data_IF_916905027155
#
_entry.id   IF_916905027155
#
_cell.length_a   1.000
_cell.length_b   1.000
_cell.length_c   1.000
_cell.angle_alpha   90.00
_cell.angle_beta   90.00
_cell.angle_gamma   90.00
#
_symmetry.space_group_name_H-M   'P 1'
#
loop_
_entity.id
_entity.type
_entity.pdbx_description
1 polymer ?
#
# COMPACT_ATOMS: atom_id res chain seq x y z
N UNK A 1 49.24 -31.55 -30.86
CA UNK A 1 47.89 -32.23 -30.21
C UNK A 1 47.73 -31.76 -28.34
N UNK A 2 48.14 -31.33 -28.00
CA UNK A 2 47.80 -30.86 -26.63
C UNK A 2 47.16 -28.96 -26.18
N UNK A 3 47.61 -28.13 -27.52
CA UNK A 3 47.34 -27.11 -27.16
C UNK A 3 46.05 -26.65 -27.31
N UNK A 4 45.23 -27.30 -28.48
CA UNK A 4 43.92 -26.70 -28.79
C UNK A 4 43.00 -27.40 -27.34
N UNK A 5 43.40 -28.85 -26.89
CA UNK A 5 42.39 -29.11 -25.47
C UNK A 5 42.89 -28.89 -24.06
N UNK A 6 43.97 -27.63 -23.97
CA UNK A 6 44.37 -27.09 -22.90
C UNK A 6 43.25 -25.60 -23.46
N UNK A 7 43.43 -25.02 -24.07
CA UNK A 7 42.39 -24.12 -24.49
C UNK A 7 40.94 -24.69 -24.34
N UNK A 8 40.71 -25.44 -24.78
CA UNK A 8 39.51 -25.80 -24.93
C UNK A 8 38.91 -26.35 -23.22
N UNK A 9 40.02 -26.94 -22.09
CA UNK A 9 39.82 -26.75 -21.33
C UNK A 9 39.70 -25.60 -20.04
N UNK A 10 40.64 -24.84 -20.89
CA UNK A 10 40.61 -23.18 -20.02
C UNK A 10 39.22 -22.85 -20.17
N UNK A 11 38.55 -22.69 -21.24
CA UNK A 11 37.12 -21.86 -21.41
C UNK A 11 36.16 -22.31 -20.33
N UNK A 12 36.63 -23.62 -20.99
CA UNK A 12 34.91 -24.80 -19.77
C UNK A 12 35.68 -24.35 -18.52
N UNK A 13 36.09 -24.66 -17.85
CA UNK A 13 36.42 -23.76 -16.58
C UNK A 13 36.23 -22.74 -15.97
N UNK A 14 36.63 -21.62 -16.89
CA UNK A 14 36.46 -20.41 -16.85
C UNK A 14 34.95 -20.36 -16.87
N UNK A 15 33.78 -20.64 -17.92
CA UNK A 15 32.72 -20.69 -17.69
C UNK A 15 31.82 -21.43 -16.10
N UNK A 16 32.41 -22.17 -16.31
CA UNK A 16 32.18 -23.50 -14.75
C UNK A 16 32.26 -22.04 -13.57
N UNK A 17 33.28 -21.32 -13.64
CA UNK A 17 33.65 -20.51 -12.29
C UNK A 17 32.98 -19.35 -12.56
N UNK A 18 32.54 -18.78 -13.42
CA UNK A 18 31.48 -17.38 -13.59
C UNK A 18 30.47 -18.51 -13.58
N UNK A 19 29.89 -19.59 -13.85
CA UNK A 19 28.51 -19.79 -13.69
C UNK A 19 28.40 -19.90 -11.99
N UNK A 20 29.23 -20.66 -11.10
CA UNK A 20 29.21 -20.94 -9.92
C UNK A 20 29.46 -19.64 -9.39
N UNK A 21 30.05 -18.19 -9.37
CA UNK A 21 30.31 -17.18 -8.90
C UNK A 21 29.06 -16.35 -8.81
N UNK A 22 28.34 -16.80 -10.34
CA UNK A 22 27.16 -16.07 -10.01
C UNK A 22 25.46 -16.47 -9.48
N UNK A 23 25.61 -17.87 -9.49
CA UNK A 23 24.75 -18.26 -8.41
C UNK A 23 24.78 -18.52 -7.21
N UNK A 24 26.16 -18.38 -6.34
CA UNK A 24 26.96 -18.07 -5.13
C UNK A 24 26.25 -16.58 -4.56
N UNK A 25 26.30 -15.83 -6.23
CA UNK A 25 25.76 -13.99 -5.92
C UNK A 25 24.37 -14.44 -5.29
N UNK A 26 23.97 -14.94 -6.84
CA UNK A 26 22.40 -15.18 -6.26
C UNK A 26 21.44 -15.56 -5.20
N UNK A 27 22.22 -16.45 -4.54
CA UNK A 27 22.12 -17.35 -3.70
C UNK A 27 22.17 -16.31 -2.48
N UNK A 28 23.17 -15.56 -1.99
CA UNK A 28 23.45 -14.32 -1.44
C UNK A 28 22.50 -13.56 -1.34
N UNK A 29 22.54 -12.96 -2.59
CA UNK A 29 21.07 -11.57 -2.69
C UNK A 29 19.93 -12.22 -2.36
N UNK A 30 19.62 -13.67 -2.71
CA UNK A 30 18.14 -14.41 -2.21
C UNK A 30 18.26 -14.18 -0.69
N UNK A 31 19.40 -14.27 -0.20
CA UNK A 31 19.74 -14.71 1.86
C UNK A 31 19.10 -13.81 2.08
N UNK A 32 20.01 -12.29 1.70
CA UNK A 32 20.23 -10.85 1.64
C UNK A 32 18.93 -10.05 1.46
N UNK A 33 17.90 -10.52 0.62
CA UNK A 33 16.54 -10.21 0.07
C UNK A 33 15.69 -9.91 1.04
N UNK A 34 15.63 -8.26 1.66
CA UNK A 34 14.71 -7.74 2.68
C UNK A 34 13.26 -8.69 2.92
N UNK A 35 12.88 -10.06 3.85
CA UNK A 35 11.57 -10.25 4.22
C UNK A 35 10.85 -9.82 4.87
N UNK A 36 9.50 -9.78 4.63
CA UNK A 36 8.47 -9.42 6.06
C UNK A 36 7.91 -8.08 5.97
N UNK A 37 7.68 -7.43 6.88
CA UNK A 37 6.80 -6.04 6.10
C UNK A 37 7.10 -5.30 7.46
N UNK A 38 6.71 -4.01 7.40
CA UNK A 38 7.25 -3.06 9.09
C UNK A 38 5.96 -2.34 8.68
N UNK A 39 4.99 -2.31 9.86
CA UNK A 39 4.08 -1.00 10.16
C UNK A 39 4.42 -0.03 11.08
N UNK A 40 4.53 1.50 10.52
CA UNK A 40 4.32 2.40 11.43
C UNK A 40 3.07 3.03 11.68
N UNK A 41 2.93 2.98 13.07
CA UNK A 41 1.54 3.64 13.72
C UNK A 41 2.26 5.26 14.06
N UNK A 42 2.17 6.33 13.72
CA UNK A 42 2.07 7.58 14.33
C UNK A 42 1.10 8.62 14.49
N UNK A 43 -0.14 7.71 14.79
CA UNK A 43 -0.60 8.45 15.23
C UNK A 43 -1.87 7.51 15.72
N UNK A 44 -2.83 8.59 16.81
CA UNK A 44 -4.10 7.50 16.75
C UNK A 44 -5.00 6.82 15.46
N UNK A 45 -5.58 5.78 15.94
CA UNK A 45 -6.31 4.90 15.22
C UNK A 45 -7.48 4.33 15.68
N UNK A 46 -8.41 5.41 14.80
CA UNK A 46 -9.99 4.99 15.36
C UNK A 46 -10.13 3.62 15.43
N UNK A 47 -9.98 2.70 14.71
CA UNK A 47 -10.63 1.38 14.85
C UNK A 47 -9.42 0.18 14.79
N UNK A 48 -8.84 0.21 15.89
CA UNK A 48 -7.39 -0.83 15.59
C UNK A 48 -7.65 -2.05 15.30
N UNK A 49 -8.50 -3.08 15.53
CA UNK A 49 -8.94 -4.42 15.46
C UNK A 49 -9.31 -4.41 13.61
N UNK A 50 -10.02 -2.83 13.20
CA UNK A 50 -10.17 -3.28 11.48
C UNK A 50 -8.82 -3.13 10.81
N UNK A 51 -7.96 -1.73 11.56
CA UNK A 51 -6.65 -1.81 10.95
C UNK A 51 -5.51 -2.51 10.34
N UNK A 52 -5.93 -3.41 11.90
CA UNK A 52 -5.04 -4.74 12.23
C UNK A 52 -5.47 -5.42 11.43
N UNK A 53 -7.01 -6.42 11.43
CA UNK A 53 -7.80 -7.17 9.94
C UNK A 53 -7.48 -6.87 8.55
N UNK A 54 -6.92 -5.38 8.18
CA UNK A 54 -6.77 -5.16 6.85
C UNK A 54 -5.29 -5.23 7.27
N UNK A 55 -4.43 -5.01 7.52
CA UNK A 55 -3.38 -5.44 7.31
C UNK A 55 -2.69 -6.71 7.41
N UNK A 56 -3.04 -7.48 8.48
CA UNK A 56 -3.01 -9.22 7.78
C UNK A 56 -3.43 -9.94 7.39
N UNK A 57 -4.74 -9.21 6.58
CA UNK A 57 -5.18 -9.95 5.28
C UNK A 57 -4.31 -9.50 4.24
N UNK A 58 -3.70 -7.79 3.91
CA UNK A 58 -2.90 -7.91 3.00
C UNK A 58 -1.43 -8.32 3.08
N UNK A 59 -0.75 -8.47 4.30
CA UNK A 59 0.74 -8.72 4.44
C UNK A 59 0.50 -9.66 4.74
N UNK A 60 -0.36 -10.73 5.98
CA UNK A 60 0.25 -11.72 6.48
C UNK A 60 0.31 -11.26 8.20
N UNK A 61 0.93 -12.78 8.65
CA UNK A 61 1.30 -12.70 10.25
C UNK A 61 2.84 -12.06 10.12
N UNK A 62 3.72 -12.03 9.02
CA UNK A 62 5.14 -11.34 9.14
C UNK A 62 5.39 -9.74 9.14
N UNK A 63 4.17 -8.79 9.50
CA UNK A 63 4.09 -7.78 10.12
C UNK A 63 4.77 -7.22 11.48
N UNK A 64 5.83 -6.93 11.16
CA UNK A 64 6.08 -6.13 12.66
C UNK A 64 5.75 -4.31 12.59
N UNK A 65 5.21 -4.14 13.81
CA UNK A 65 4.85 -2.83 13.65
C UNK A 65 5.81 -1.97 15.17
N UNK A 66 5.71 -0.46 14.66
CA UNK A 66 6.34 0.11 15.51
C UNK A 66 4.83 1.36 15.50
N UNK A 67 5.34 1.43 16.81
CA UNK A 67 4.47 2.93 17.49
C UNK A 67 4.80 3.78 18.07
N UNK A 68 4.90 5.22 17.33
CA UNK A 68 5.02 6.26 18.00
C UNK A 68 4.44 6.91 18.87
N UNK A 69 4.86 7.45 20.29
CA UNK A 69 3.99 8.12 21.17
C UNK A 69 3.35 6.67 22.26
N UNK A 70 3.36 7.71 23.46
CA UNK A 70 2.69 6.34 24.50
C UNK A 70 1.21 6.43 24.17
N UNK A 71 0.43 7.18 23.64
CA UNK A 71 -1.02 6.87 23.51
C UNK A 71 -1.56 5.99 22.37
N UNK A 72 -0.35 5.63 22.02
CA UNK A 72 -0.69 4.82 20.26
C UNK A 72 -0.81 3.56 20.78
N UNK A 73 -2.03 2.54 20.41
CA UNK A 73 -2.72 1.74 20.47
C UNK A 73 -1.56 0.53 19.97
N UNK A 74 -1.03 -0.13 20.20
CA UNK A 74 -0.20 -1.46 19.72
C UNK A 74 -1.50 -2.10 18.74
N UNK A 75 -0.87 -2.49 17.78
CA UNK A 75 -1.69 -3.29 16.51
C UNK A 75 -0.71 -4.51 16.45
N UNK A 76 -1.36 -5.50 16.98
CA UNK A 76 -1.05 -7.03 16.66
C UNK A 76 -0.12 -7.25 17.85
N UNK A 77 0.31 -8.60 17.45
CA UNK A 77 1.33 -9.01 18.77
C UNK A 77 2.67 -8.77 19.01
N UNK A 78 3.10 -8.38 17.69
CA UNK A 78 4.70 -8.19 17.75
C UNK A 78 5.07 -6.76 17.63
N UNK A 79 4.51 -5.64 18.67
CA UNK A 79 4.22 -4.32 18.56
C UNK A 79 5.87 -3.68 19.85
N UNK A 80 6.47 -2.93 18.92
CA UNK A 80 7.59 -2.47 19.40
C UNK A 80 7.56 -0.70 19.67
N UNK A 81 7.73 -0.09 20.51
CA UNK A 81 7.32 1.42 20.95
C UNK A 81 9.22 1.72 20.38
N UNK A 82 8.81 2.95 19.62
CA UNK A 82 9.91 3.59 18.97
C UNK A 82 11.22 4.24 20.01
N UNK A 83 10.18 4.96 20.94
CA UNK A 83 10.77 5.33 22.30
C UNK A 83 12.15 4.04 22.77
N UNK A 84 11.70 2.70 22.73
CA UNK A 84 12.65 1.88 23.19
C UNK A 84 13.52 1.24 22.35
N UNK A 85 13.33 1.25 20.82
CA UNK A 85 14.73 1.33 19.95
C UNK A 85 15.61 2.72 19.20
N UNK A 86 14.83 3.49 19.50
CA UNK A 86 15.36 4.89 18.53
C UNK A 86 15.33 4.83 17.32
N UNK A 87 16.11 5.72 16.79
CA UNK A 87 16.35 5.95 15.20
C UNK A 87 17.23 5.03 14.58
N UNK A 88 17.85 4.89 15.01
CA UNK A 88 19.20 3.43 14.38
C UNK A 88 18.18 2.44 14.37
N UNK A 89 17.71 1.98 15.66
CA UNK A 89 16.75 0.47 15.59
C UNK A 89 15.43 0.97 14.51
N UNK A 90 14.89 1.59 14.34
CA UNK A 90 14.25 1.87 13.36
C UNK A 90 14.67 1.71 11.76
N UNK A 91 15.50 2.44 11.52
CA UNK A 91 16.25 2.29 10.03
C UNK A 91 16.82 0.76 10.16
N UNK A 92 17.10 0.13 10.95
CA UNK A 92 17.67 -1.38 11.05
C UNK A 92 16.37 -2.42 10.16
N UNK A 93 15.32 -2.20 10.90
CA UNK A 93 13.94 -2.52 10.91
C UNK A 93 13.80 -2.35 9.31
N UNK A 94 13.88 -0.96 9.17
CA UNK A 94 13.43 -0.81 7.97
C UNK A 94 14.40 -1.40 6.82
N UNK A 95 15.31 -1.62 6.90
CA UNK A 95 16.09 -1.81 6.29
C UNK A 95 16.35 -3.50 5.64
N UNK A 96 16.09 -4.27 6.61
CA UNK A 96 15.72 -5.37 6.86
C UNK A 96 14.13 -5.83 6.29
N UNK A 97 13.36 -4.98 6.08
CA UNK A 97 12.19 -5.13 5.65
C UNK A 97 11.87 -4.94 4.21
N UNK A 98 11.06 -5.67 3.63
CA UNK A 98 10.71 -5.80 1.90
C UNK A 98 9.76 -4.49 1.58
N UNK A 99 8.71 -4.53 2.74
CA UNK A 99 7.50 -3.41 2.57
C UNK A 99 7.39 -2.93 4.19
N UNK A 100 6.78 -1.48 3.82
CA UNK A 100 6.55 -0.33 4.58
C UNK A 100 4.88 -0.11 4.46
N UNK A 101 4.42 0.38 5.68
CA UNK A 101 2.89 0.54 5.71
C UNK A 101 3.01 1.69 6.91
N UNK A 102 2.42 2.58 6.60
CA UNK A 102 2.13 3.72 7.48
C UNK A 102 0.83 3.87 7.72
N UNK A 103 0.63 3.56 8.97
CA UNK A 103 -0.77 3.00 9.47
C UNK A 103 -1.72 4.63 10.37
N UNK A 104 -2.73 5.38 9.12
CA UNK A 104 -3.27 6.53 9.87
C UNK A 104 -2.41 7.53 10.17
N UNK A 105 -1.52 7.99 9.17
CA UNK A 105 -0.71 8.88 9.16
C UNK A 105 -1.65 10.51 9.02
N UNK A 106 -1.02 11.00 9.68
CA UNK A 106 -2.08 13.12 10.00
C UNK A 106 -1.55 13.09 8.37
N UNK A 107 -2.38 14.39 8.58
CA UNK A 107 -2.62 14.56 6.90
C UNK A 107 -1.26 15.70 6.84
N UNK A 108 -0.67 16.02 7.70
CA UNK A 108 0.77 17.09 7.62
C UNK A 108 2.01 15.92 7.26
N UNK A 109 1.79 14.71 7.86
CA UNK A 109 2.52 13.78 7.72
C UNK A 109 2.85 13.36 6.20
N UNK A 110 1.35 13.05 5.53
CA UNK A 110 0.95 12.68 4.16
C UNK A 110 1.70 13.77 2.72
N UNK A 111 1.06 15.50 3.53
CA UNK A 111 1.44 16.49 2.70
C UNK A 111 2.90 16.51 2.69
N UNK A 112 4.07 16.35 3.70
CA UNK A 112 5.20 16.75 3.61
C UNK A 112 6.04 15.49 3.11
N UNK A 113 5.71 13.87 2.91
CA UNK A 113 6.18 13.32 2.45
C UNK A 113 6.03 13.28 0.45
N UNK A 114 4.61 13.74 0.32
CA UNK A 114 4.33 14.20 -0.89
C UNK A 114 5.28 15.24 -1.63
N UNK A 115 5.75 16.02 -0.66
CA UNK A 115 6.41 16.66 -1.55
C UNK A 115 8.08 16.92 -1.11
N UNK A 116 8.82 15.76 -0.64
CA UNK A 116 9.56 15.51 -0.55
C UNK A 116 10.58 16.10 0.04
N UNK A 117 9.67 16.21 1.56
CA UNK A 117 10.41 16.72 2.54
C UNK A 117 10.56 15.16 3.30
N UNK A 118 12.01 15.14 4.22
CA UNK A 118 12.41 14.12 4.56
C UNK A 118 12.89 14.82 5.73
N UNK A 119 12.82 15.68 6.66
CA UNK A 119 13.40 16.29 7.86
C UNK A 119 13.08 15.46 8.90
N UNK A 120 11.88 15.09 8.81
CA UNK A 120 11.52 14.09 9.53
C UNK A 120 11.50 12.36 9.78
N UNK A 121 11.78 11.82 10.70
CA UNK A 121 12.71 10.70 10.74
C UNK A 121 11.44 9.79 10.30
N UNK A 122 10.39 9.86 10.39
CA UNK A 122 9.35 8.72 9.36
C UNK A 122 9.30 9.32 8.28
N UNK A 123 9.22 10.69 7.73
CA UNK A 123 9.09 10.73 6.06
C UNK A 123 10.98 10.11 5.46
N UNK A 124 12.00 10.69 5.90
CA UNK A 124 13.02 10.50 6.06
C UNK A 124 12.75 8.28 5.63
N UNK A 125 12.47 7.94 6.59
CA UNK A 125 11.96 6.51 6.15
C UNK A 125 11.34 6.08 5.40
N UNK A 126 10.28 6.58 5.20
CA UNK A 126 9.39 6.51 3.85
C UNK A 126 9.83 6.56 2.88
N UNK A 127 10.85 7.47 2.62
CA UNK A 127 11.68 8.01 1.27
C UNK A 127 12.74 7.05 1.12
N UNK A 128 13.35 6.52 1.83
CA UNK A 128 14.27 5.72 1.75
C UNK A 128 13.78 4.76 1.14
N UNK A 129 12.59 3.80 1.82
CA UNK A 129 11.92 2.54 1.39
C UNK A 129 11.67 2.55 -0.15
N UNK A 130 11.35 4.05 -0.72
CA UNK A 130 10.57 4.20 -1.83
C UNK A 130 12.22 4.46 -2.97
N UNK A 131 12.99 4.85 -2.33
CA UNK A 131 13.92 5.40 -3.29
C UNK A 131 14.64 3.68 -3.33
N UNK A 132 14.42 3.01 -2.89
CA UNK A 132 14.96 1.46 -2.03
C UNK A 132 14.52 0.95 -3.24
N UNK A 133 13.36 1.16 -3.35
CA UNK A 133 12.29 0.33 -4.65
C UNK A 133 11.53 -0.94 -3.92
N UNK A 134 11.25 -0.57 -2.22
CA UNK A 134 10.54 -1.79 -1.63
C UNK A 134 9.35 -0.85 -2.10
N UNK A 135 8.53 -1.89 -1.58
CA UNK A 135 6.93 -1.75 -1.45
C UNK A 135 6.27 -1.15 -0.26
N UNK A 136 5.80 0.58 -0.84
CA UNK A 136 5.25 1.32 0.13
C UNK A 136 3.80 1.49 0.16
N UNK A 137 3.16 1.09 1.44
CA UNK A 137 1.47 1.15 1.66
C UNK A 137 0.87 2.56 2.22
N UNK A 138 -0.06 3.21 2.41
CA UNK A 138 -0.68 4.18 3.23
C UNK A 138 -2.33 3.02 4.00
N UNK A 139 -2.12 2.84 4.78
CA UNK A 139 -3.47 2.59 5.10
C UNK A 139 -4.27 3.73 5.56
N UNK A 140 -5.38 4.20 5.43
CA UNK A 140 -6.02 5.29 5.88
C UNK A 140 -7.66 5.13 6.52
N UNK A 141 -8.27 5.55 7.28
CA UNK A 141 -9.24 5.38 8.04
C UNK A 141 -10.32 6.09 7.25
N UNK A 142 -9.97 6.77 6.06
CA UNK A 142 -11.01 7.29 5.25
C UNK A 142 -10.93 6.63 3.28
N UNK A 143 -11.95 7.01 2.99
CA UNK A 143 -12.07 7.29 1.38
C UNK A 143 -11.53 8.49 1.16
N UNK A 144 -10.75 8.00 -0.15
CA UNK A 144 -10.32 9.47 -0.54
C UNK A 144 -11.16 9.78 -1.91
N UNK A 145 -12.00 11.41 -1.10
CA UNK A 145 -13.16 12.03 -2.11
C UNK A 145 -13.00 12.08 -3.57
N UNK A 146 -13.76 11.62 -4.02
CA UNK A 146 -13.89 11.71 -6.03
C UNK A 146 -14.02 13.22 -6.86
N UNK A 147 -14.57 13.85 -5.47
CA UNK A 147 -15.03 15.12 -5.79
C UNK A 147 -14.70 16.39 -5.10
N UNK A 148 -13.71 17.64 -5.30
CA UNK A 148 -13.22 18.09 -4.71
C UNK A 148 -12.72 19.87 -4.92
N UNK A 149 -13.48 20.39 -5.64
CA UNK A 149 -13.26 21.68 -6.16
C UNK A 149 -13.39 22.08 -5.40
N UNK A 150 -12.45 23.24 -4.74
CA UNK A 150 -13.09 24.87 -3.43
C UNK A 150 -13.16 24.09 -2.28
N UNK A 151 -12.82 22.74 -1.91
CA UNK A 151 -13.04 22.12 -0.65
C UNK A 151 -11.67 21.88 -0.20
N UNK A 152 -11.55 21.34 1.69
CA UNK A 152 -10.34 20.75 2.29
C UNK A 152 -10.09 19.95 1.60
N UNK A 153 -10.88 18.82 1.06
CA UNK A 153 -10.47 17.65 0.89
C UNK A 153 -9.21 17.94 -0.64
N UNK A 154 -9.51 18.92 -1.72
CA UNK A 154 -8.79 19.02 -2.86
C UNK A 154 -7.23 18.89 -2.37
N UNK A 155 -6.99 19.87 -1.52
CA UNK A 155 -5.45 19.30 -0.87
C UNK A 155 -4.66 18.02 -0.74
N UNK A 156 -6.06 17.51 0.67
CA UNK A 156 -5.77 16.05 0.60
C UNK A 156 -5.20 15.30 -0.74
N UNK A 157 -6.16 15.30 -1.02
CA UNK A 157 -6.20 14.46 -3.13
C UNK A 157 -5.09 14.98 -3.52
N UNK A 158 -4.73 15.91 -3.59
CA UNK A 158 -3.89 16.24 -4.41
C UNK A 158 -2.19 15.69 -3.69
N UNK A 159 -2.48 15.68 -2.37
CA UNK A 159 -1.08 14.67 -1.76
C UNK A 159 -1.26 13.65 -2.07
N UNK A 160 -2.04 12.61 -1.97
CA UNK A 160 -2.63 11.61 -1.90
C UNK A 160 -2.36 11.00 -3.92
N UNK A 161 -2.55 11.51 -4.42
CA UNK A 161 -1.98 11.55 -6.12
C UNK A 161 -0.49 11.49 -6.23
N UNK A 162 -0.09 12.68 -5.86
CA UNK A 162 1.43 12.70 -6.10
C UNK A 162 2.08 11.78 -5.51
N UNK A 163 1.68 10.86 -3.94
CA UNK A 163 2.10 9.64 -3.44
C UNK A 163 1.90 8.57 -4.16
N UNK A 164 0.85 8.83 -5.28
CA UNK A 164 0.11 7.20 -6.16
C UNK A 164 1.23 6.96 -6.71
N UNK A 165 1.48 8.64 -7.88
CA UNK A 165 2.37 8.40 -8.61
C UNK A 165 3.83 8.04 -8.36
N UNK A 166 4.39 8.48 -7.25
CA UNK A 166 5.34 7.97 -6.43
C UNK A 166 5.66 6.30 -6.01
N UNK A 167 4.55 5.49 -6.45
CA UNK A 167 4.82 4.64 -6.46
C UNK A 167 4.01 3.84 -5.35
N UNK A 168 3.40 4.70 -3.91
CA UNK A 168 2.76 4.20 -2.87
C UNK A 168 1.28 4.05 -3.05
N UNK A 169 1.09 2.40 -2.32
CA UNK A 169 -0.56 2.18 -2.56
C UNK A 169 -1.26 2.72 -1.63
N UNK A 170 -2.32 2.59 -1.68
CA UNK A 170 -3.45 3.61 -0.67
C UNK A 170 -4.30 2.10 -0.21
N UNK A 171 -4.11 1.94 1.06
CA UNK A 171 -5.25 0.99 1.70
C UNK A 171 -6.27 2.05 2.31
N UNK A 172 -7.43 1.41 2.28
CA UNK A 172 -8.48 2.00 3.35
C UNK A 172 -9.11 0.78 4.15
N UNK A 173 -9.60 1.30 5.56
CA UNK A 173 -10.12 0.84 6.76
C UNK A 173 -11.27 1.56 6.56
N UNK A 174 -11.51 2.73 6.66
CA UNK A 174 -11.54 3.70 6.89
C UNK A 174 -13.72 2.85 7.49
N UNK A 175 -14.55 3.61 8.02
CA UNK A 175 -16.10 4.17 8.07
C UNK A 175 -16.13 3.48 6.79
N UNK A 176 -15.99 3.04 5.99
CA UNK A 176 -16.94 2.12 5.08
C UNK A 176 -17.99 1.69 5.76
N UNK A 177 -18.88 2.27 5.61
CA UNK A 177 -20.80 2.01 5.65
C UNK A 177 -20.17 0.34 5.44
N UNK A 178 -20.01 -0.91 6.58
CA UNK A 178 -20.42 -2.00 6.29
C UNK A 178 -21.43 -2.31 5.40
N UNK A 179 -20.60 -3.19 4.52
CA UNK A 179 -21.24 -3.50 3.32
C UNK A 179 -22.96 -4.06 3.76
N UNK A 180 -23.53 -2.91 4.07
CA UNK A 180 -25.35 -3.32 3.93
C UNK A 180 -25.42 -3.40 2.77
N UNK A 181 -25.07 -5.02 2.50
CA UNK A 181 -25.80 -5.61 0.97
C UNK A 181 -24.46 -4.77 0.30
N UNK A 182 -24.07 -6.00 -0.90
CA UNK A 182 -23.18 -5.64 -1.69
C UNK A 182 -23.82 -5.08 -2.60
N UNK A 183 -24.59 -3.95 -2.63
CA UNK A 183 -25.00 -2.67 -3.48
C UNK A 183 -24.72 -1.42 -3.16
N UNK A 184 -24.77 -0.36 -4.86
CA UNK A 184 -24.60 0.76 -4.41
C UNK A 184 -25.45 1.62 -3.86
N UNK A 185 -24.95 2.42 -3.08
CA UNK A 185 -25.83 3.23 -2.23
C UNK A 185 -26.47 4.53 -3.04
N UNK A 186 -25.76 5.13 -3.77
CA UNK A 186 -26.27 5.78 -4.69
C UNK A 186 -25.96 5.62 -6.46
N UNK A 187 -26.72 5.36 -6.55
CA UNK A 187 -26.91 4.99 -8.82
C UNK A 187 -27.33 6.41 -9.46
N UNK A 188 -25.98 6.97 -9.97
CA UNK A 188 -26.05 8.03 -10.97
C UNK A 188 -26.39 7.87 -12.20
N UNK A 189 -26.59 8.23 -14.18
CA UNK A 189 -26.59 7.80 -14.97
C UNK A 189 -25.31 7.38 -15.24
N UNK A 190 -23.77 7.84 -14.55
CA UNK A 190 -22.51 7.08 -14.84
C UNK A 190 -22.67 5.77 -14.43
N UNK A 191 -22.74 5.47 -13.18
CA UNK A 191 -22.97 4.16 -12.70
C UNK A 191 -23.65 3.13 -13.27
N UNK A 192 -24.54 3.62 -14.14
CA UNK A 192 -25.44 2.79 -15.13
C UNK A 192 -24.68 2.52 -16.27
N UNK A 193 -24.45 3.69 -16.83
CA UNK A 193 -23.14 3.90 -18.17
C UNK A 193 -22.17 2.72 -17.98
N UNK A 194 -21.42 2.88 -17.23
CA UNK A 194 -19.97 2.16 -16.99
C UNK A 194 -20.55 0.49 -16.27
N UNK A 195 -21.64 0.45 -15.94
CA UNK A 195 -22.61 -1.04 -15.68
C UNK A 195 -22.74 -1.63 -17.03
N UNK A 196 -23.36 -1.18 -18.20
CA UNK A 196 -23.99 -1.78 -19.79
C UNK A 196 -22.38 -1.43 -20.32
N UNK A 197 -21.63 -1.28 -19.99
CA UNK A 197 -20.01 -1.00 -20.94
C UNK A 197 -19.40 -2.33 -20.42
N UNK A 198 -19.41 -2.40 -19.12
CA UNK A 198 -18.95 -3.75 -18.59
C UNK A 198 -20.11 -4.90 -18.50
N UNK A 199 -21.05 -4.92 -18.72
CA UNK A 199 -21.68 -5.86 -19.26
C UNK A 199 -22.53 -6.86 -18.36
N UNK A 200 -22.68 -5.87 -17.40
CA UNK A 200 -23.02 -6.05 -15.32
C UNK A 200 -24.10 -5.70 -15.32
N UNK A 201 -24.90 -6.19 -14.08
CA UNK A 201 -26.16 -5.59 -13.53
C UNK A 201 -25.73 -4.77 -12.60
N UNK A 202 -26.71 -3.75 -11.80
CA UNK A 202 -26.25 -2.86 -10.82
C UNK A 202 -26.70 -3.70 -9.42
N UNK A 203 -26.42 -3.64 -8.56
CA UNK A 203 -26.38 -4.16 -7.46
C UNK A 203 -26.73 -3.17 -6.41
N UNK A 204 -28.20 -2.77 -5.95
CA UNK A 204 -28.48 -1.42 -5.34
C UNK A 204 -28.54 -2.21 -3.54
N UNK A 205 -27.74 -1.06 -3.02
CA UNK A 205 -28.05 -1.23 -1.25
C UNK A 205 -29.78 -0.86 -0.93
N UNK A 206 -30.19 -1.42 0.14
CA UNK A 206 -31.45 -1.73 0.46
C UNK A 206 -32.02 -0.37 0.95
N UNK A 207 -31.27 0.78 0.82
CA UNK A 207 -31.38 2.75 0.95
C UNK A 207 -30.54 3.27 -0.40
N UNK A 208 -30.94 2.81 -1.45
CA UNK A 208 -29.86 3.52 -2.43
C UNK A 208 -30.48 4.33 -2.68
N UNK A 209 -30.02 5.81 -2.96
CA UNK A 209 -30.72 6.89 -4.24
C UNK A 209 -30.51 6.67 -5.04
N UNK A 210 -31.52 6.52 -6.07
CA UNK A 210 -31.53 6.30 -7.46
C UNK A 210 -31.60 7.58 -8.00
N UNK A 211 -30.94 8.74 -9.02
CA UNK A 211 -30.98 9.56 -9.46
C UNK A 211 -32.30 8.99 -10.83
N UNK A 212 -33.18 10.01 -10.94
CA UNK A 212 -34.25 9.95 -12.33
C UNK A 212 -33.38 9.95 -13.60
N UNK A 213 -32.41 10.34 -13.28
CA UNK A 213 -31.25 9.95 -14.75
C UNK A 213 -30.71 8.76 -15.55
N UNK A 214 -30.40 8.26 -13.97
CA UNK A 214 -29.78 6.88 -13.79
C UNK A 214 -31.31 6.10 -14.01
N UNK A 215 -32.17 6.07 -13.65
CA UNK A 215 -33.20 5.69 -13.82
C UNK A 215 -34.00 5.30 -15.41
N UNK A 216 -33.70 6.57 -15.67
CA UNK A 216 -34.48 6.94 -17.25
C UNK A 216 -32.73 5.72 -18.35
N UNK A 217 -32.28 6.01 -17.77
CA UNK A 217 -30.52 5.59 -18.64
C UNK A 217 -30.58 4.22 -18.39
N UNK A 218 -30.70 3.82 -17.15
CA UNK A 218 -30.96 2.14 -16.93
C UNK A 218 -31.97 1.21 -17.76
N UNK A 219 -33.50 2.38 -18.63
CA UNK A 219 -34.19 1.52 -19.02
C UNK A 219 -33.76 1.53 -20.52
N UNK A 220 -33.33 3.08 -21.12
CA UNK A 220 -32.87 3.14 -22.34
C UNK A 220 -31.66 1.95 -22.46
N UNK A 221 -30.95 1.62 -21.77
CA UNK A 221 -29.75 0.56 -21.95
C UNK A 221 -30.03 -1.06 -21.66
N UNK A 222 -31.19 -0.91 -21.07
CA UNK A 222 -31.48 -1.91 -20.73
C UNK A 222 -30.58 -2.96 -19.66
N UNK A 223 -30.16 -2.05 -18.30
CA UNK A 223 -29.29 -2.33 -17.42
C UNK A 223 -30.38 -2.15 -16.24
N UNK A 224 -30.54 -4.20 -15.60
CA UNK A 224 -30.93 -4.07 -14.67
C UNK A 224 -30.34 -3.87 -13.13
N UNK A 225 -31.03 -3.10 -12.04
CA UNK A 225 -31.09 -2.62 -10.90
C UNK A 225 -31.59 -3.55 -9.71
N UNK A 226 -30.91 -4.27 -8.90
CA UNK A 226 -31.10 -5.09 -7.85
C UNK A 226 -31.03 -4.48 -6.97
#
# INVERSE_FOLDING_TARGET
>A
MNQETDKAMERLVRRIVEAVVRRQQAEEAEEEAPSGGLALVTSHVAWPQRAWRTLEKEYGADLRTVTFGKETPALGGGSERYEDIGAAGLMERASGSGRLVLVTPKLTLLGRIARGDDAGLVEHVVTRMILWGREVSILLDFEAPRQRRNTFYEKVCGDLCILREMGVRMLGYGAGREAAGTGLSLVTEREVTEAYEAGREIVCAARAVITPSARDKARELGVKMN
#
